data_IF_398519107072
#
_entry.id   IF_398519107072
#
_cell.length_a   1.000
_cell.length_b   1.000
_cell.length_c   1.000
_cell.angle_alpha   90.00
_cell.angle_beta   90.00
_cell.angle_gamma   90.00
#
_symmetry.space_group_name_H-M   'P 1'
#
loop_
_entity.id
_entity.type
_entity.pdbx_description
1 polymer ?
#
# COMPACT_ATOMS: atom_id res chain seq x y z
N UNK A 1 -3.03 -15.63 7.36
CA UNK A 1 -4.56 -15.11 6.76
C UNK A 1 -3.98 -15.26 5.16
N UNK A 2 -4.23 -16.85 4.27
CA UNK A 2 -4.29 -16.43 2.94
C UNK A 2 -5.20 -16.22 2.33
N UNK A 3 -5.33 -15.23 2.14
CA UNK A 3 -6.57 -14.78 1.09
C UNK A 3 -5.62 -13.95 0.17
N UNK A 4 -5.49 -14.73 -0.88
CA UNK A 4 -5.06 -13.95 -2.37
C UNK A 4 -5.46 -13.22 -2.69
N UNK A 5 -5.35 -12.06 -3.23
CA UNK A 5 -5.94 -10.94 -3.90
C UNK A 5 -6.63 -11.22 -4.70
N UNK A 6 -7.82 -11.20 -4.75
CA UNK A 6 -8.36 -11.54 -6.38
C UNK A 6 -8.24 -10.53 -7.27
N UNK A 7 -6.67 -10.63 -8.11
CA UNK A 7 -7.06 -9.09 -9.22
C UNK A 7 -7.99 -10.34 -10.07
N UNK A 8 -9.06 -9.34 -10.70
CA UNK A 8 -9.77 -9.23 -11.30
C UNK A 8 -9.45 -9.61 -12.96
N UNK A 9 -8.59 -10.18 -13.09
CA UNK A 9 -8.25 -10.23 -14.38
C UNK A 9 -9.28 -10.45 -15.66
N UNK A 10 -9.83 -9.49 -16.07
CA UNK A 10 -10.32 -9.28 -17.50
C UNK A 10 -9.01 -9.55 -18.57
N UNK A 11 -9.18 -10.80 -18.72
CA UNK A 11 -8.33 -11.59 -19.80
C UNK A 11 -9.45 -10.40 -20.75
N UNK A 12 -8.31 -9.48 -21.40
CA UNK A 12 -9.15 -8.52 -22.38
C UNK A 12 -9.61 -9.85 -23.29
N UNK A 13 -10.14 -9.44 -24.13
CA UNK A 13 -10.30 -10.57 -25.84
C UNK A 13 -8.80 -10.75 -26.13
N UNK A 14 -8.26 -12.03 -26.28
CA UNK A 14 -7.41 -11.80 -26.90
C UNK A 14 -6.93 -11.32 -28.23
N UNK A 15 -6.96 -10.37 -28.66
CA UNK A 15 -6.81 -9.40 -29.76
C UNK A 15 -5.80 -10.54 -30.33
N UNK A 16 -6.30 -10.42 -31.86
CA UNK A 16 -5.24 -11.38 -32.52
C UNK A 16 -4.43 -10.02 -32.84
N UNK A 17 -3.18 -10.10 -33.00
CA UNK A 17 -2.36 -9.51 -33.46
C UNK A 17 -2.04 -9.29 -34.80
N UNK A 18 -2.94 -8.28 -35.51
CA UNK A 18 -3.40 -8.59 -36.99
C UNK A 18 -2.13 -8.52 -37.88
N UNK A 19 -2.16 -9.76 -38.69
CA UNK A 19 -1.52 -9.51 -40.12
C UNK A 19 -2.05 -8.44 -40.83
N UNK A 20 -1.36 -7.31 -40.31
CA UNK A 20 -1.28 -6.09 -41.02
C UNK A 20 0.04 -6.27 -41.70
N UNK A 21 0.02 -5.95 -43.51
CA UNK A 21 1.64 -6.81 -44.17
C UNK A 21 2.64 -5.74 -44.09
N UNK A 22 3.06 -5.52 -42.70
CA UNK A 22 4.51 -5.08 -42.53
C UNK A 22 5.16 -6.40 -42.71
N UNK A 23 6.31 -5.62 -43.65
CA UNK A 23 7.07 -7.09 -44.20
C UNK A 23 8.11 -7.66 -42.62
N UNK A 24 8.09 -8.67 -42.18
CA UNK A 24 8.19 -9.30 -41.04
C UNK A 24 9.84 -9.39 -41.85
N UNK A 25 10.75 -8.87 -41.28
CA UNK A 25 11.93 -9.17 -41.28
C UNK A 25 12.04 -10.75 -40.59
N UNK A 26 11.88 -11.61 -41.33
CA UNK A 26 11.59 -13.28 -40.72
C UNK A 26 13.28 -13.91 -40.71
N UNK A 27 13.65 -14.46 -40.03
CA UNK A 27 14.82 -15.18 -39.79
C UNK A 27 15.29 -15.99 -40.82
N UNK A 28 16.25 -16.25 -41.08
CA UNK A 28 16.63 -17.65 -41.91
C UNK A 28 16.32 -18.80 -41.28
N UNK A 29 16.21 -18.71 -40.24
CA UNK A 29 15.81 -20.19 -39.41
C UNK A 29 14.61 -20.31 -39.76
N UNK A 30 13.53 -19.36 -39.92
CA UNK A 30 12.12 -19.80 -39.89
C UNK A 30 11.87 -20.05 -41.56
N UNK A 31 12.87 -20.05 -42.53
CA UNK A 31 12.63 -19.93 -43.79
C UNK A 31 12.94 -21.04 -44.39
N UNK A 32 14.16 -21.64 -43.86
CA UNK A 32 15.04 -22.41 -44.34
C UNK A 32 16.09 -22.12 -45.88
N UNK A 33 16.08 -20.93 -45.75
CA UNK A 33 16.20 -20.10 -47.03
C UNK A 33 15.68 -19.85 -48.33
N UNK A 34 14.01 -19.77 -47.42
CA UNK A 34 12.92 -19.17 -48.78
C UNK A 34 11.84 -18.33 -47.94
N UNK A 35 10.67 -18.10 -48.73
CA UNK A 35 9.70 -17.42 -47.79
C UNK A 35 9.48 -18.64 -46.81
N UNK A 36 9.02 -17.88 -45.66
CA UNK A 36 7.71 -18.82 -44.59
C UNK A 36 6.84 -18.47 -45.29
N UNK A 37 6.50 -20.36 -45.43
CA UNK A 37 4.81 -20.73 -45.90
C UNK A 37 4.02 -21.73 -45.56
N UNK A 38 3.37 -22.05 -45.43
CA UNK A 38 2.65 -23.07 -44.85
C UNK A 38 2.71 -23.89 -46.16
N UNK A 39 2.30 -25.21 -45.48
CA UNK A 39 2.70 -26.48 -46.70
C UNK A 39 1.80 -26.79 -46.73
N UNK A 40 1.96 -27.08 -48.61
CA UNK A 40 0.17 -26.59 -49.26
C UNK A 40 -0.96 -27.79 -48.93
N UNK A 41 -0.45 -29.03 -48.11
CA UNK A 41 -1.45 -29.99 -47.72
C UNK A 41 -2.06 -29.33 -46.43
N UNK A 42 -1.59 -28.21 -45.89
CA UNK A 42 -2.32 -27.44 -44.32
C UNK A 42 -3.29 -26.72 -45.12
N UNK A 43 -3.04 -26.19 -46.44
CA UNK A 43 -4.24 -25.10 -46.39
C UNK A 43 -5.10 -24.93 -46.10
N UNK A 44 -5.92 -26.47 -46.60
CA UNK A 44 -7.50 -26.59 -46.52
C UNK A 44 -7.55 -26.72 -45.03
N UNK A 45 -6.87 -27.47 -44.56
CA UNK A 45 -7.56 -27.73 -43.13
C UNK A 45 -7.14 -26.59 -41.93
N UNK A 46 -6.19 -25.64 -42.35
CA UNK A 46 -5.88 -24.12 -41.76
C UNK A 46 -7.42 -23.17 -41.89
N UNK A 47 -8.44 -23.79 -43.50
CA UNK A 47 -9.08 -22.54 -43.62
C UNK A 47 -10.21 -22.91 -42.67
N UNK A 48 -10.55 -24.26 -42.07
CA UNK A 48 -11.59 -24.73 -41.43
C UNK A 48 -10.73 -24.19 -39.60
N UNK A 49 -9.81 -24.17 -39.29
CA UNK A 49 -9.22 -23.49 -38.09
C UNK A 49 -9.67 -21.82 -37.83
N UNK A 50 -9.50 -21.49 -39.30
CA UNK A 50 -9.63 -19.55 -39.50
C UNK A 50 -11.33 -19.39 -39.38
N UNK A 51 -12.15 -20.02 -40.04
CA UNK A 51 -13.95 -19.95 -39.95
C UNK A 51 -13.98 -20.61 -38.36
N UNK A 52 -13.58 -21.50 -37.71
CA UNK A 52 -13.88 -21.83 -36.38
C UNK A 52 -14.19 -20.18 -35.72
N UNK A 53 -12.55 -19.73 -35.44
CA UNK A 53 -11.94 -18.64 -35.34
C UNK A 53 -12.55 -17.40 -35.37
N UNK A 54 -12.81 -17.06 -36.93
CA UNK A 54 -14.13 -16.17 -36.76
C UNK A 54 -15.38 -16.07 -36.12
N UNK A 55 -16.22 -17.30 -36.43
CA UNK A 55 -17.58 -17.73 -35.53
C UNK A 55 -17.19 -17.35 -34.08
N UNK A 56 -15.71 -17.41 -33.46
CA UNK A 56 -15.34 -17.89 -32.10
C UNK A 56 -16.04 -19.19 -31.48
N UNK A 57 -15.81 -19.92 -32.32
CA UNK A 57 -15.96 -21.39 -32.17
C UNK A 57 -14.73 -21.85 -31.44
N UNK A 58 -14.56 -21.87 -30.50
CA UNK A 58 -13.03 -21.54 -29.57
C UNK A 58 -12.61 -23.29 -29.48
N UNK A 59 -13.68 -24.12 -29.00
CA UNK A 59 -13.84 -25.75 -29.03
C UNK A 59 -13.34 -26.60 -30.88
N UNK A 60 -14.37 -25.99 -31.66
CA UNK A 60 -14.28 -26.19 -32.81
C UNK A 60 -12.49 -25.38 -33.23
N UNK A 61 -11.99 -24.47 -32.89
CA UNK A 61 -10.92 -23.87 -33.31
C UNK A 61 -9.80 -24.94 -33.30
N UNK A 62 -9.73 -25.31 -31.54
CA UNK A 62 -8.93 -26.53 -30.72
C UNK A 62 -9.11 -27.81 -32.00
N UNK A 63 -10.06 -27.84 -31.89
CA UNK A 63 -10.35 -29.67 -32.26
C UNK A 63 -9.70 -29.41 -34.05
N UNK A 64 -10.02 -28.53 -34.98
CA UNK A 64 -9.40 -28.28 -35.91
C UNK A 64 -7.98 -28.12 -35.96
N UNK A 65 -7.48 -27.34 -35.48
CA UNK A 65 -5.81 -26.98 -35.33
C UNK A 65 -5.47 -28.57 -34.47
N UNK A 66 -6.09 -29.18 -33.90
CA UNK A 66 -5.38 -30.77 -33.99
C UNK A 66 -5.56 -31.65 -34.93
N UNK A 67 -6.62 -31.40 -35.79
CA UNK A 67 -6.66 -32.00 -36.66
C UNK A 67 -5.04 -31.81 -38.07
N UNK A 68 -5.57 -30.42 -37.98
CA UNK A 68 -4.16 -29.67 -38.57
C UNK A 68 -2.65 -30.22 -38.38
N UNK A 69 -2.30 -30.62 -36.82
CA UNK A 69 -1.10 -31.43 -36.10
C UNK A 69 -1.12 -32.75 -36.45
N UNK A 70 -2.47 -33.61 -36.65
CA UNK A 70 -2.39 -34.63 -37.27
C UNK A 70 -2.36 -35.28 -38.87
N UNK A 71 -2.09 -33.97 -39.45
CA UNK A 71 -2.02 -34.56 -40.91
C UNK A 71 -0.42 -35.23 -40.85
N UNK A 72 -0.62 -36.54 -41.95
CA UNK A 72 1.19 -37.07 -42.04
C UNK A 72 1.90 -36.49 -42.74
N UNK A 73 2.52 -35.35 -42.20
CA UNK A 73 3.30 -34.70 -43.26
C UNK A 73 4.88 -34.20 -42.42
N UNK A 74 6.11 -34.27 -42.57
CA UNK A 74 6.96 -33.19 -42.40
C UNK A 74 6.77 -31.81 -42.23
N UNK A 75 6.28 -31.30 -41.11
CA UNK A 75 5.99 -30.13 -41.09
C UNK A 75 7.68 -29.09 -40.84
N UNK A 76 7.24 -27.80 -41.44
CA UNK A 76 8.39 -27.20 -41.49
C UNK A 76 8.07 -25.96 -40.10
N UNK A 77 9.20 -24.98 -39.97
CA UNK A 77 9.07 -24.21 -38.65
C UNK A 77 7.64 -23.35 -38.59
N UNK A 78 7.32 -23.18 -39.95
CA UNK A 78 6.37 -22.31 -39.94
C UNK A 78 4.89 -22.94 -39.58
N UNK A 79 4.75 -24.27 -40.15
CA UNK A 79 3.90 -24.72 -39.83
C UNK A 79 3.69 -25.08 -37.98
N UNK A 80 4.48 -25.49 -37.52
CA UNK A 80 4.43 -25.90 -36.06
C UNK A 80 4.15 -24.31 -35.55
N UNK A 81 5.34 -23.04 -35.58
CA UNK A 81 4.94 -22.24 -34.93
C UNK A 81 3.25 -21.61 -35.30
N UNK A 82 2.47 -22.18 -36.66
CA UNK A 82 0.89 -21.66 -36.46
C UNK A 82 0.10 -22.80 -35.81
N UNK A 83 0.21 -24.18 -35.82
CA UNK A 83 -0.34 -24.73 -35.42
C UNK A 83 -0.15 -24.98 -33.97
N UNK A 84 0.83 -24.54 -32.75
CA UNK A 84 0.83 -23.91 -31.37
C UNK A 84 0.37 -22.73 -31.55
N UNK A 85 0.81 -21.60 -32.23
CA UNK A 85 0.01 -20.65 -32.17
C UNK A 85 -2.05 -20.84 -32.33
N UNK A 86 -2.63 -21.26 -32.90
CA UNK A 86 -3.72 -21.98 -32.97
C UNK A 86 -4.48 -22.69 -31.55
N UNK A 87 -3.54 -23.41 -31.15
CA UNK A 87 -3.89 -24.36 -30.27
C UNK A 87 -3.51 -23.38 -28.93
N UNK A 88 -3.05 -22.75 -29.37
CA UNK A 88 -2.71 -21.92 -27.61
C UNK A 88 -3.51 -21.12 -27.44
N UNK A 89 -4.20 -19.81 -28.71
CA UNK A 89 -5.19 -18.88 -28.72
C UNK A 89 -6.46 -19.69 -28.39
N UNK A 90 -6.66 -21.10 -28.84
CA UNK A 90 -8.29 -21.37 -28.34
C UNK A 90 -8.36 -22.08 -27.29
N UNK A 91 -7.20 -22.74 -26.62
CA UNK A 91 -6.97 -22.79 -25.27
C UNK A 91 -7.14 -22.17 -24.08
N UNK A 92 -6.50 -21.05 -24.13
CA UNK A 92 -6.64 -19.46 -24.15
C UNK A 92 -8.10 -19.03 -23.47
N UNK A 93 -8.67 -19.40 -24.67
CA UNK A 93 -10.17 -18.57 -24.38
C UNK A 93 -10.82 -19.44 -23.81
N UNK A 94 -10.78 -20.63 -24.10
CA UNK A 94 -11.14 -22.18 -23.16
C UNK A 94 -10.84 -21.95 -21.64
N UNK A 95 -10.29 -21.24 -21.25
CA UNK A 95 -9.59 -20.70 -20.19
C UNK A 95 -8.72 -21.91 -19.81
N UNK A 96 -8.32 -23.07 -20.36
CA UNK A 96 -7.38 -24.31 -20.28
C UNK A 96 -5.68 -23.35 -20.50
N UNK A 97 -5.51 -22.77 -19.19
CA UNK A 97 -4.75 -21.80 -19.10
C UNK A 97 -2.98 -22.46 -19.00
N UNK A 98 -2.81 -23.54 -18.57
CA UNK A 98 -1.68 -24.05 -18.10
C UNK A 98 -1.77 -25.12 -19.75
N UNK A 99 -2.29 -25.61 -20.57
CA UNK A 99 -2.65 -26.21 -22.06
C UNK A 99 -1.85 -24.80 -22.94
N UNK A 100 -2.43 -23.49 -23.00
CA UNK A 100 -2.47 -22.98 -23.52
C UNK A 100 -1.10 -22.12 -23.62
N UNK A 101 -0.67 -22.16 -22.00
CA UNK A 101 0.87 -22.02 -21.46
C UNK A 101 1.92 -22.21 -22.46
N UNK A 102 1.96 -23.79 -22.21
CA UNK A 102 2.35 -24.92 -22.71
C UNK A 102 2.73 -24.23 -24.75
N UNK A 103 1.35 -25.09 -25.26
CA UNK A 103 1.86 -24.43 -26.75
C UNK A 103 2.15 -22.63 -27.44
N UNK A 104 1.61 -21.54 -26.38
CA UNK A 104 2.40 -20.29 -26.99
C UNK A 104 3.49 -20.11 -26.37
N UNK A 105 3.94 -20.90 -25.47
CA UNK A 105 5.19 -20.68 -24.98
C UNK A 105 6.12 -21.43 -26.42
N UNK A 106 5.62 -22.65 -26.31
CA UNK A 106 5.88 -23.45 -27.84
C UNK A 106 6.52 -22.13 -29.04
N UNK A 107 5.51 -21.49 -29.33
CA UNK A 107 5.18 -20.48 -30.29
C UNK A 107 6.30 -19.56 -29.93
N UNK A 108 6.45 -19.00 -28.89
CA UNK A 108 7.42 -17.89 -28.92
C UNK A 108 8.87 -18.05 -29.08
N UNK A 109 8.29 -19.45 -28.40
CA UNK A 109 10.16 -20.04 -28.57
C UNK A 109 10.78 -20.41 -30.20
N UNK A 110 10.05 -20.58 -30.92
CA UNK A 110 9.84 -20.63 -32.44
C UNK A 110 10.68 -19.57 -33.38
N UNK A 111 11.57 -19.96 -33.95
CA UNK A 111 12.39 -19.07 -34.87
C UNK A 111 11.37 -18.22 -35.90
N UNK A 112 10.04 -18.38 -35.81
CA UNK A 112 9.20 -17.87 -36.59
C UNK A 112 8.04 -16.97 -35.71
N UNK A 113 8.58 -16.73 -34.52
CA UNK A 113 7.89 -15.92 -34.05
C UNK A 113 8.24 -14.28 -34.41
N UNK A 114 7.12 -13.39 -34.30
CA UNK A 114 8.26 -12.23 -34.73
C UNK A 114 8.12 -11.05 -33.70
N UNK A 115 9.51 -10.71 -34.29
CA UNK A 115 10.34 -9.63 -33.19
C UNK A 115 9.27 -8.44 -32.67
N UNK A 116 8.57 -7.86 -33.37
CA UNK A 116 7.39 -6.96 -33.29
C UNK A 116 6.37 -7.42 -32.44
N UNK A 117 6.16 -8.67 -32.39
CA UNK A 117 4.96 -9.20 -31.67
C UNK A 117 5.52 -9.91 -29.87
N UNK A 118 7.01 -10.38 -29.83
CA UNK A 118 7.03 -11.12 -28.86
C UNK A 118 6.67 -10.21 -27.87
N UNK A 119 7.29 -8.76 -27.39
CA UNK A 119 7.07 -8.02 -26.24
C UNK A 119 5.07 -8.13 -26.12
N UNK A 120 4.55 -7.87 -26.84
CA UNK A 120 3.01 -8.37 -26.26
C UNK A 120 2.63 -10.10 -25.76
N UNK A 121 3.47 -10.79 -26.94
CA UNK A 121 3.32 -12.00 -26.55
C UNK A 121 3.91 -12.66 -25.17
N UNK A 122 4.90 -11.97 -24.67
CA UNK A 122 5.33 -12.04 -23.39
C UNK A 122 4.43 -11.01 -21.66
N UNK A 123 3.79 -10.51 -22.33
CA UNK A 123 2.78 -9.99 -21.71
C UNK A 123 1.47 -10.98 -21.42
N UNK A 124 0.89 -11.55 -22.53
CA UNK A 124 0.54 -12.53 -22.80
C UNK A 124 0.55 -13.81 -21.82
N UNK A 125 1.52 -14.44 -22.18
CA UNK A 125 2.66 -15.44 -21.40
C UNK A 125 2.71 -15.21 -19.97
N UNK A 126 3.21 -14.03 -19.13
CA UNK A 126 2.90 -14.11 -18.19
C UNK A 126 1.39 -13.84 -17.42
N UNK A 127 0.18 -13.25 -18.02
CA UNK A 127 -0.89 -13.31 -17.39
C UNK A 127 -1.45 -14.19 -17.29
N UNK A 128 -1.10 -15.51 -19.03
CA UNK A 128 -1.95 -16.88 -18.64
C UNK A 128 -1.58 -17.83 -17.99
N UNK A 129 -0.06 -17.72 -17.65
CA UNK A 129 1.16 -18.44 -16.49
C UNK A 129 0.67 -17.94 -15.06
N UNK A 130 0.02 -16.78 -14.78
CA UNK A 130 -0.47 -16.55 -13.37
C UNK A 130 -1.96 -17.04 -12.66
N UNK A 131 -2.52 -16.97 -13.95
CA UNK A 131 -3.73 -17.61 -14.09
C UNK A 131 -3.72 -19.22 -14.18
N UNK A 132 -2.72 -19.72 -14.41
CA UNK A 132 -2.50 -21.14 -14.50
C UNK A 132 -1.90 -21.53 -13.14
N UNK A 133 -1.62 -20.53 -12.34
CA UNK A 133 -0.85 -20.32 -11.37
C UNK A 133 0.65 -20.97 -11.40
N UNK A 134 1.56 -20.77 -12.54
CA UNK A 134 2.68 -21.39 -13.04
C UNK A 134 3.43 -20.35 -12.53
N UNK A 135 3.86 -19.82 -11.57
CA UNK A 135 4.68 -18.70 -10.83
C UNK A 135 5.72 -18.48 -11.42
N UNK A 136 6.36 -19.16 -11.21
CA UNK A 136 7.74 -19.39 -11.90
C UNK A 136 8.19 -19.27 -13.46
N UNK A 137 7.13 -19.28 -14.67
CA UNK A 137 6.50 -18.88 -16.05
C UNK A 137 6.53 -17.64 -15.99
N UNK A 138 5.90 -17.15 -14.80
CA UNK A 138 5.06 -16.19 -14.65
C UNK A 138 6.03 -14.79 -14.36
N UNK A 139 6.75 -15.47 -13.54
CA UNK A 139 8.05 -14.18 -13.18
C UNK A 139 8.71 -14.00 -14.40
N UNK A 140 9.47 -15.68 -15.25
CA UNK A 140 9.86 -15.43 -16.39
C UNK A 140 9.64 -14.43 -17.39
N UNK A 141 8.26 -15.06 -17.94
CA UNK A 141 7.71 -13.72 -18.95
C UNK A 141 7.12 -12.43 -18.46
N UNK A 142 7.21 -12.32 -17.24
CA UNK A 142 7.24 -10.75 -16.41
C UNK A 142 8.28 -10.11 -16.82
N UNK A 143 9.45 -10.81 -16.01
CA UNK A 143 11.00 -9.93 -16.00
C UNK A 143 11.16 -9.26 -17.49
N UNK A 144 10.74 -10.32 -19.14
CA UNK A 144 10.86 -9.74 -19.94
C UNK A 144 10.37 -8.77 -20.34
N UNK A 145 8.76 -8.96 -20.24
CA UNK A 145 8.08 -7.81 -20.47
C UNK A 145 8.25 -6.44 -19.92
N UNK A 146 8.50 -6.40 -18.30
CA UNK A 146 8.67 -5.52 -17.47
C UNK A 146 9.82 -4.88 -17.86
N UNK A 147 10.69 -5.46 -18.51
CA UNK A 147 12.13 -4.36 -18.64
C UNK A 147 11.88 -3.89 -19.98
N UNK A 148 11.11 -4.37 -20.91
CA UNK A 148 11.03 -3.72 -22.02
C UNK A 148 9.82 -2.05 -21.96
N UNK A 149 9.63 -1.27 -20.75
CA UNK A 149 9.02 -0.05 -21.15
C UNK A 149 8.83 -0.09 -19.28
N UNK A 150 8.41 -1.09 -18.49
CA UNK A 150 8.27 -0.78 -17.21
C UNK A 150 6.57 -0.59 -17.01
N UNK A 151 5.68 -1.50 -17.80
CA UNK A 151 4.53 -0.97 -17.20
C UNK A 151 3.76 -1.39 -16.06
N UNK A 152 2.94 -0.21 -15.49
CA UNK A 152 2.44 -0.91 -14.04
C UNK A 152 1.83 -1.67 -13.86
N UNK A 153 1.20 -2.27 -15.20
CA UNK A 153 0.28 -3.98 -15.31
C UNK A 153 0.67 -5.04 -15.11
N UNK A 154 1.75 -4.60 -16.01
CA UNK A 154 2.95 -6.12 -16.18
C UNK A 154 3.48 -6.09 -14.42
N UNK A 155 3.95 -4.76 -14.20
CA UNK A 155 4.73 -4.61 -12.18
C UNK A 155 3.91 -5.17 -11.75
N UNK A 156 2.42 -5.40 -11.69
CA UNK A 156 2.04 -5.81 -10.56
C UNK A 156 1.44 -7.46 -11.00
N UNK A 157 2.01 -7.55 -11.94
CA UNK A 157 1.33 -9.40 -12.06
C UNK A 157 2.59 -9.64 -11.67
N UNK A 158 3.62 -9.19 -11.74
CA UNK A 158 5.18 -9.82 -11.75
C UNK A 158 5.47 -9.49 -9.82
N UNK A 159 5.07 -8.46 -9.60
CA UNK A 159 5.29 -8.44 -7.69
C UNK A 159 4.35 -9.16 -7.23
N UNK A 160 3.19 -9.49 -7.62
CA UNK A 160 2.14 -10.93 -7.21
C UNK A 160 2.84 -12.00 -7.32
N UNK A 161 3.45 -12.22 -8.48
CA UNK A 161 3.83 -13.20 -8.54
C UNK A 161 5.12 -14.05 -7.40
N UNK A 162 5.98 -13.22 -7.60
CA UNK A 162 7.35 -12.73 -6.53
C UNK A 162 6.56 -13.49 -5.32
N UNK A 163 5.64 -12.42 -4.57
CA UNK A 163 4.77 -12.34 -3.60
C UNK A 163 4.45 -13.69 -3.33
N UNK A 164 3.66 -14.61 -4.43
CA UNK A 164 3.29 -15.84 -3.78
C UNK A 164 4.53 -17.06 -3.92
N UNK A 165 5.49 -16.45 -4.04
CA UNK A 165 6.96 -17.66 -4.27
C UNK A 165 7.91 -17.28 -2.77
N UNK A 166 7.57 -16.16 -2.02
CA UNK A 166 8.09 -15.61 -1.08
C UNK A 166 9.25 -15.15 -1.27
N UNK A 167 9.28 -14.61 -2.64
CA UNK A 167 10.63 -13.72 -3.55
C UNK A 167 9.77 -12.18 -2.69
N UNK A 168 10.41 -12.15 -1.65
CA UNK A 168 10.04 -10.30 -1.01
C UNK A 168 10.72 -9.27 -1.31
N UNK A 169 12.10 -9.81 -1.58
CA UNK A 169 12.84 -8.84 -1.52
C UNK A 169 12.00 -7.98 -3.11
N UNK A 170 12.12 -9.10 -4.01
CA UNK A 170 11.79 -8.79 -5.70
C UNK A 170 10.21 -8.65 -5.71
N UNK A 171 9.50 -8.60 -4.92
CA UNK A 171 8.12 -7.99 -4.53
C UNK A 171 8.05 -6.91 -4.28
N UNK A 172 9.12 -6.08 -3.18
CA UNK A 172 9.14 -4.66 -2.84
C UNK A 172 9.82 -4.37 -4.24
N UNK A 173 10.92 -4.30 -4.37
CA UNK A 173 11.79 -3.82 -5.43
C UNK A 173 10.67 -3.59 -6.82
N UNK A 174 9.44 -4.66 -6.80
CA UNK A 174 8.77 -4.18 -8.18
C UNK A 174 7.47 -3.46 -7.95
N UNK A 175 7.32 -3.74 -6.83
CA UNK A 175 6.20 -2.61 -6.26
C UNK A 175 6.26 -1.46 -6.09
N UNK A 176 7.55 -1.01 -5.71
CA UNK A 176 7.73 0.21 -5.16
C UNK A 176 7.84 1.13 -6.02
N UNK A 177 8.70 0.20 -7.43
CA UNK A 177 8.84 1.16 -8.79
C UNK A 177 7.54 1.21 -9.73
N UNK A 178 6.18 -0.35 -9.44
CA UNK A 178 5.35 0.47 -9.93
C UNK A 178 4.41 1.25 -9.02
N UNK A 179 4.50 1.33 -8.52
CA UNK A 179 3.98 2.49 -7.27
C UNK A 179 4.34 4.01 -7.57
N UNK A 180 5.95 3.77 -7.44
CA UNK A 180 6.51 5.12 -8.09
C UNK A 180 5.99 5.67 -9.55
N UNK A 181 6.04 4.99 -10.35
CA UNK A 181 5.45 5.40 -11.45
C UNK A 181 3.76 5.80 -11.91
N UNK A 182 3.33 5.16 -11.25
CA UNK A 182 1.77 5.64 -10.81
C UNK A 182 1.54 6.86 -10.20
N UNK A 183 2.17 7.34 -9.06
CA UNK A 183 2.33 8.39 -8.76
C UNK A 183 3.05 10.06 -10.02
N UNK A 184 3.62 9.41 -10.16
CA UNK A 184 4.66 9.99 -10.93
C UNK A 184 3.67 10.41 -11.82
N UNK A 185 2.83 9.45 -12.75
CA UNK A 185 1.71 9.84 -14.02
C UNK A 185 0.56 10.75 -13.66
N UNK A 186 0.53 10.85 -11.56
CA UNK A 186 -0.81 11.56 -11.42
C UNK A 186 -1.89 10.70 -11.15
N UNK A 187 -1.20 8.99 -11.48
CA UNK A 187 -2.63 8.16 -10.71
C UNK A 187 -2.41 7.65 -9.73
N UNK A 188 -3.35 7.27 -8.74
CA UNK A 188 -3.77 6.56 -7.55
C UNK A 188 -3.73 4.96 -7.81
N UNK A 189 -2.23 4.76 -7.20
CA UNK A 189 -2.09 3.10 -6.89
C UNK A 189 -3.34 2.79 -6.48
N UNK A 190 -3.98 1.78 -6.92
CA UNK A 190 -5.25 1.26 -5.96
C UNK A 190 -4.55 0.61 -4.54
N UNK A 191 -5.90 0.17 -3.83
CA UNK A 191 -5.19 -0.56 -2.62
C UNK A 191 -4.86 -1.58 -2.16
N UNK A 192 -4.83 -2.77 -3.27
CA UNK A 192 -4.04 -4.14 -2.82
C UNK A 192 -2.65 -3.60 -3.36
N UNK A 193 -2.69 -2.92 -4.15
CA UNK A 193 -0.73 -2.43 -5.30
C UNK A 193 -0.14 -1.66 -3.70
N UNK A 194 -0.66 -1.34 -2.76
CA UNK A 194 -0.14 -0.55 -1.39
C UNK A 194 -0.01 -1.23 -0.35
N UNK A 195 -0.86 -2.43 -0.19
CA UNK A 195 -1.15 -3.64 0.58
C UNK A 195 -0.16 -4.60 0.27
N UNK A 196 0.06 -5.22 -1.33
CA UNK A 196 1.27 -6.44 -1.15
C UNK A 196 2.44 -5.82 -1.18
N UNK A 197 3.08 -4.35 -1.33
CA UNK A 197 4.30 -3.35 -0.72
C UNK A 197 4.48 -3.54 0.79
N UNK A 198 3.17 -3.45 1.41
CA UNK A 198 3.34 -3.26 2.99
C UNK A 198 3.70 -4.62 3.54
N UNK A 199 2.75 -5.60 2.77
CA UNK A 199 3.14 -7.31 3.23
C UNK A 199 4.56 -7.68 2.81
N UNK A 200 4.89 -7.08 1.76
CA UNK A 200 6.41 -7.66 1.26
C UNK A 200 7.38 -6.85 2.40
N UNK A 201 7.34 -5.81 2.90
CA UNK A 201 7.92 -5.11 3.89
C UNK A 201 7.67 -5.56 5.01
N UNK A 202 7.08 -6.28 5.47
CA UNK A 202 6.56 -6.57 6.68
C UNK A 202 7.39 -8.32 7.02
N UNK A 203 7.18 -8.70 6.15
CA UNK A 203 8.41 -10.27 5.96
C UNK A 203 9.81 -9.83 5.95
N UNK A 204 10.13 -8.73 5.50
CA UNK A 204 11.53 -8.08 5.19
C UNK A 204 11.79 -7.98 6.86
N UNK A 205 10.59 -7.32 7.68
CA UNK A 205 11.18 -6.49 8.99
C UNK A 205 11.54 -5.33 8.68
N UNK A 206 11.38 -4.66 7.34
CA UNK A 206 11.21 -2.87 6.95
C UNK A 206 9.95 -1.98 7.63
N UNK A 207 10.54 -1.71 8.78
CA UNK A 207 9.16 -1.45 9.81
C UNK A 207 8.93 0.48 8.97
N UNK A 208 9.83 0.92 8.44
CA UNK A 208 10.04 2.31 7.63
C UNK A 208 9.09 2.08 6.27
N UNK A 209 9.69 0.87 5.38
CA UNK A 209 8.68 0.52 4.42
C UNK A 209 7.74 0.53 4.95
N UNK A 210 7.10 0.03 6.28
CA UNK A 210 5.51 -0.89 6.68
C UNK A 210 4.60 0.28 6.44
N UNK A 211 5.75 1.45 7.50
CA UNK A 211 4.71 2.93 8.13
C UNK A 211 4.63 3.86 6.78
N UNK A 212 5.73 3.74 6.19
CA UNK A 212 4.86 4.40 4.40
C UNK A 212 4.03 4.42 3.73
N UNK A 213 4.02 2.59 3.68
CA UNK A 213 2.44 2.43 2.40
C UNK A 213 1.11 2.58 3.34
N UNK A 214 1.35 2.15 4.93
CA UNK A 214 0.48 2.67 5.82
C UNK A 214 -0.36 4.00 5.40
N UNK A 215 0.98 5.19 5.52
CA UNK A 215 0.47 6.13 5.41
C UNK A 215 -0.10 6.84 4.00
N UNK A 216 0.14 6.13 2.86
CA UNK A 216 -0.71 6.12 1.73
C UNK A 216 -1.60 5.39 1.45
N UNK A 217 -1.63 4.31 2.21
CA UNK A 217 -3.29 4.08 2.89
C UNK A 217 -3.76 5.12 3.47
N UNK A 218 -3.78 5.90 4.31
CA UNK A 218 -4.47 6.60 5.32
C UNK A 218 -4.72 7.48 4.38
N UNK A 219 -3.76 8.09 3.35
CA UNK A 219 -4.09 9.29 2.10
C UNK A 219 -4.65 9.09 1.13
N UNK A 220 -4.99 7.87 0.83
CA UNK A 220 -5.71 7.80 -0.52
C UNK A 220 -6.86 6.75 -0.34
N UNK A 221 -6.45 5.67 0.45
CA UNK A 221 -7.94 4.99 0.95
C UNK A 221 -8.62 4.92 2.47
N UNK A 222 -8.50 5.88 2.41
CA UNK A 222 -8.95 6.30 4.42
C UNK A 222 -9.94 5.52 4.62
N UNK A 223 -9.59 4.23 5.68
CA UNK A 223 -10.09 3.38 6.12
C UNK A 223 -9.83 3.30 7.66
N UNK A 224 -10.68 3.43 8.68
CA UNK A 224 -10.88 2.73 9.83
C UNK A 224 -9.31 2.30 10.83
N UNK A 225 -9.17 0.87 9.63
CA UNK A 225 -8.77 -0.22 10.33
C UNK A 225 -7.03 0.34 9.88
N UNK A 226 -7.13 1.27 9.02
CA UNK A 226 -5.64 1.84 8.43
C UNK A 226 -5.25 2.59 9.19
N UNK A 227 -5.97 3.65 10.66
CA UNK A 227 -5.59 4.18 11.71
C UNK A 227 -5.09 3.26 12.62
N UNK A 228 -5.50 2.28 12.66
CA UNK A 228 -5.03 1.43 13.95
C UNK A 228 -3.56 0.75 13.45
N UNK A 229 -3.68 0.08 11.95
CA UNK A 229 -2.28 -0.53 11.36
C UNK A 229 -1.58 0.61 11.70
N UNK A 230 -1.49 1.85 11.55
CA UNK A 230 -0.26 2.93 11.57
C UNK A 230 -0.10 3.22 13.02
N UNK A 231 -1.39 3.31 14.05
CA UNK A 231 -0.92 3.42 15.56
C UNK A 231 0.17 2.17 15.60
N UNK A 232 -0.27 1.46 15.37
CA UNK A 232 0.58 0.00 15.57
C UNK A 232 1.79 -0.11 15.26
N UNK A 233 2.11 0.45 13.84
CA UNK A 233 3.70 0.39 12.92
C UNK A 233 4.38 1.81 13.86
N UNK A 234 3.84 2.71 14.41
CA UNK A 234 4.32 4.12 14.97
C UNK A 234 4.91 3.31 16.51
N UNK A 235 3.97 2.88 17.44
CA UNK A 235 4.16 2.43 18.24
C UNK A 235 5.37 1.53 18.31
N UNK A 236 5.54 0.63 17.08
CA UNK A 236 6.71 0.31 17.30
C UNK A 236 8.21 0.48 17.06
N UNK A 237 8.29 1.63 16.57
CA UNK A 237 9.18 2.57 15.80
C UNK A 237 9.48 3.86 16.87
N UNK A 238 8.95 3.96 18.15
CA UNK A 238 9.08 5.33 18.72
C UNK A 238 10.31 4.64 19.54
N UNK A 239 10.59 5.98 20.12
CA UNK A 239 11.96 5.88 20.55
C UNK A 239 11.80 6.62 22.18
N UNK A 240 11.01 7.53 22.32
CA UNK A 240 10.73 7.86 23.62
C UNK A 240 9.51 8.52 24.00
N UNK A 241 9.03 8.53 25.46
CA UNK A 241 7.38 8.35 25.97
C UNK A 241 6.90 9.90 25.38
N UNK A 242 7.48 10.44 24.97
CA UNK A 242 6.97 11.92 24.20
C UNK A 242 6.28 11.43 22.86
N UNK A 243 7.41 10.91 22.36
CA UNK A 243 6.90 10.37 21.25
C UNK A 243 5.69 9.36 21.28
N UNK A 244 5.72 8.32 22.31
CA UNK A 244 4.89 7.21 22.49
C UNK A 244 3.47 8.04 23.06
N UNK A 245 3.02 9.33 23.70
CA UNK A 245 2.58 10.11 24.23
C UNK A 245 1.67 10.93 22.81
N UNK A 246 2.11 11.15 21.76
CA UNK A 246 1.45 12.07 20.52
C UNK A 246 1.40 11.15 19.68
N UNK A 247 1.59 9.79 19.80
CA UNK A 247 1.39 8.71 18.54
C UNK A 247 -0.19 8.60 19.62
N UNK A 248 -0.02 8.05 20.76
CA UNK A 248 -1.94 7.99 21.32
C UNK A 248 -2.57 9.24 21.45
N UNK A 249 -2.46 10.47 21.37
CA UNK A 249 -2.97 11.89 21.09
C UNK A 249 -3.14 11.36 19.88
N UNK A 250 -2.86 10.89 18.53
CA UNK A 250 -2.95 10.89 16.85
C UNK A 250 -4.10 9.77 17.14
N UNK A 251 -3.78 8.29 17.68
CA UNK A 251 -4.54 6.75 17.65
C UNK A 251 -5.86 7.68 18.73
N UNK A 252 -6.11 8.47 19.48
CA UNK A 252 -7.45 9.12 20.46
C UNK A 252 -8.25 10.16 19.40
N UNK A 253 -7.52 10.61 18.55
CA UNK A 253 -8.17 11.85 17.31
C UNK A 253 -8.72 10.73 16.39
N UNK A 254 -8.08 9.75 15.96
CA UNK A 254 -8.48 9.18 14.54
C UNK A 254 -9.13 8.10 15.01
N UNK A 255 -9.63 7.81 15.74
CA UNK A 255 -10.78 6.81 16.79
C UNK A 255 -9.78 5.80 16.63
N UNK A 256 -8.71 5.25 16.66
CA UNK A 256 -7.34 3.72 16.38
C UNK A 256 -7.07 3.34 17.73
N UNK A 257 -7.93 3.90 18.84
CA UNK A 257 -7.64 3.01 19.95
C UNK A 257 -8.49 2.35 20.65
N UNK A 258 -7.78 1.06 20.49
CA UNK A 258 -8.82 -0.56 20.11
C UNK A 258 -8.85 -1.54 21.65
N UNK A 259 -8.42 -0.74 22.50
CA UNK A 259 -8.43 -1.81 23.86
C UNK A 259 -7.78 -1.07 25.09
N UNK A 260 -7.94 -1.61 26.41
CA UNK A 260 -7.58 -1.01 27.86
C UNK A 260 -6.20 -0.34 28.07
N UNK A 261 -5.47 -1.40 27.64
CA UNK A 261 -3.91 -1.48 27.71
C UNK A 261 -3.39 0.20 27.42
N UNK A 262 -4.02 0.22 25.56
CA UNK A 262 -3.50 1.61 25.26
C UNK A 262 -4.34 3.05 25.75
N UNK A 263 -5.65 2.82 26.66
CA UNK A 263 -6.07 4.13 27.45
C UNK A 263 -5.40 4.25 28.70
N UNK A 264 -4.70 3.12 29.02
CA UNK A 264 -4.19 3.11 30.43
C UNK A 264 -2.50 3.77 30.05
N UNK A 265 -2.14 3.22 28.99
CA UNK A 265 -1.10 3.72 28.88
C UNK A 265 -0.57 5.06 28.81
N UNK A 266 -1.98 5.57 27.89
CA UNK A 266 -2.04 7.17 27.51
C UNK A 266 -1.87 7.90 28.33
N UNK A 267 -3.31 7.32 29.80
CA UNK A 267 -3.13 7.99 30.96
C UNK A 267 -1.81 7.63 31.64
N UNK A 268 -0.81 6.96 31.67
CA UNK A 268 0.07 7.30 32.55
C UNK A 268 1.37 8.17 32.33
N UNK A 269 1.46 8.05 30.94
CA UNK A 269 2.08 9.00 30.30
C UNK A 269 1.74 10.10 30.35
N UNK A 270 0.40 10.39 30.29
CA UNK A 270 0.24 11.84 30.80
C UNK A 270 0.23 12.15 32.17
N UNK A 271 0.00 11.41 33.00
CA UNK A 271 0.58 11.86 34.33
C UNK A 271 2.13 11.97 34.85
N UNK A 272 3.00 11.19 33.97
CA UNK A 272 4.52 11.08 33.76
C UNK A 272 4.71 12.44 33.44
N UNK A 273 3.87 13.39 32.44
CA UNK A 273 4.40 14.62 31.40
C UNK A 273 3.45 15.52 32.76
N UNK A 274 3.10 15.56 34.17
CA UNK A 274 1.92 16.42 34.56
C UNK A 274 1.08 16.72 34.11
N UNK A 275 0.32 15.71 33.42
CA UNK A 275 -1.24 16.12 32.66
C UNK A 275 -1.94 15.29 33.21
N UNK A 276 -2.82 15.99 34.07
CA UNK A 276 -3.47 14.87 35.04
C UNK A 276 -4.90 14.85 34.22
N UNK A 277 -5.66 16.18 33.66
CA UNK A 277 -6.51 16.31 32.83
C UNK A 277 -6.89 15.48 31.70
N UNK A 278 -5.51 15.48 31.15
CA UNK A 278 -5.75 14.38 30.01
C UNK A 278 -5.78 12.63 30.36
N UNK A 279 -5.23 12.88 31.49
CA UNK A 279 -5.07 11.21 31.91
C UNK A 279 -6.54 11.37 32.45
N UNK A 280 -7.19 12.13 33.60
CA UNK A 280 -8.35 11.92 33.94
C UNK A 280 -9.36 11.18 32.73
N UNK A 281 -9.23 12.20 31.82
CA UNK A 281 -10.21 12.21 30.00
C UNK A 281 -10.31 11.11 29.45
N UNK A 282 -8.87 10.42 29.66
CA UNK A 282 -8.81 9.18 28.95
C UNK A 282 -9.39 8.23 29.62
N UNK A 283 -9.13 7.85 30.46
CA UNK A 283 -9.58 6.89 31.28
C UNK A 283 -11.07 6.62 31.78
N UNK A 284 -11.45 8.19 31.59
CA UNK A 284 -12.91 7.77 31.37
C UNK A 284 -13.76 7.60 30.04
N UNK A 285 -13.12 8.83 29.12
CA UNK A 285 -13.37 7.77 27.57
C UNK A 285 -13.25 6.24 27.37
N UNK A 286 -12.21 5.80 27.94
CA UNK A 286 -12.22 4.45 27.53
C UNK A 286 -13.26 3.64 28.35
N UNK A 287 -13.26 3.61 29.90
CA UNK A 287 -14.50 3.50 30.91
C UNK A 287 -15.84 3.86 30.07
N UNK A 288 -16.50 4.36 29.47
CA UNK A 288 -17.45 5.07 28.31
C UNK A 288 -17.87 3.48 27.06
N UNK A 289 -16.39 3.56 26.72
CA UNK A 289 -16.44 2.64 25.84
C UNK A 289 -16.08 1.52 26.20
N UNK A 290 -16.57 0.94 27.40
CA UNK A 290 -16.56 -0.57 27.77
C UNK A 290 -14.79 -1.26 27.69
N UNK A 291 -13.44 -0.51 27.69
CA UNK A 291 -12.36 -0.69 27.38
C UNK A 291 -12.00 -1.60 28.28
N UNK A 292 -12.07 -1.57 29.59
CA UNK A 292 -11.90 -2.33 30.58
C UNK A 292 -12.59 -3.26 31.19
N UNK A 293 -12.76 -4.03 30.62
CA UNK A 293 -13.90 -5.53 29.82
C UNK A 293 -12.95 -6.62 31.36
N UNK A 294 -11.84 -6.57 31.03
CA UNK A 294 -10.86 -7.61 31.90
C UNK A 294 -10.48 -6.71 33.80
N UNK A 295 -10.78 -7.39 34.21
CA UNK A 295 -10.48 -7.53 35.53
C UNK A 295 -8.79 -6.40 36.04
N UNK A 296 -7.67 -6.86 35.41
CA UNK A 296 -6.95 -6.56 35.35
C UNK A 296 -6.56 -5.07 35.17
N UNK A 297 -7.64 -4.61 33.62
CA UNK A 297 -7.05 -3.46 32.98
C UNK A 297 -8.21 -2.50 34.16
N UNK A 298 -9.66 -3.02 34.51
CA UNK A 298 -10.18 -2.43 35.61
C UNK A 298 -9.46 -2.23 36.62
N UNK A 299 -8.85 -2.46 37.47
CA UNK A 299 -8.37 -2.27 38.36
C UNK A 299 -7.11 -1.04 38.42
N UNK A 300 -6.44 -1.40 37.07
CA UNK A 300 -5.09 -0.54 37.09
C UNK A 300 -5.66 0.75 36.49
N UNK A 301 -7.07 0.83 35.62
CA UNK A 301 -7.63 2.20 35.44
C UNK A 301 -8.03 2.91 36.40
N UNK A 302 -9.02 2.17 37.24
CA UNK A 302 -9.86 2.54 38.24
C UNK A 302 -8.64 3.05 39.81
N UNK A 303 -7.28 2.56 39.52
CA UNK A 303 -6.54 3.34 40.40
C UNK A 303 -5.50 4.96 39.62
N UNK A 304 -5.17 4.72 38.54
CA UNK A 304 -4.75 5.83 37.78
C UNK A 304 -6.12 6.48 37.51
N UNK A 305 -6.96 6.34 37.77
CA UNK A 305 -8.44 7.45 37.72
C UNK A 305 -8.67 7.82 39.22
N UNK A 306 -8.21 7.07 39.84
CA UNK A 306 -8.21 7.88 41.11
C UNK A 306 -6.76 8.68 41.42
N UNK A 307 -5.76 8.27 41.22
CA UNK A 307 -4.70 9.26 41.08
C UNK A 307 -4.53 10.67 40.20
N UNK A 308 -5.21 10.17 39.38
CA UNK A 308 -5.50 11.41 38.47
C UNK A 308 -6.33 12.48 39.32
N UNK A 309 -7.46 12.06 39.39
CA UNK A 309 -8.76 12.98 40.07
C UNK A 309 -8.15 13.58 40.87
N UNK A 310 -7.24 13.33 42.07
CA UNK A 310 -6.58 13.82 43.12
C UNK A 310 -5.80 15.20 42.59
N UNK A 311 -4.43 14.55 41.70
CA UNK A 311 -4.18 15.46 41.22
C UNK A 311 -4.58 16.83 40.37
N UNK A 312 -5.65 16.32 39.64
CA UNK A 312 -6.61 17.92 38.71
C UNK A 312 -7.58 18.55 39.99
N UNK A 313 -7.70 17.77 41.18
CA UNK A 313 -7.87 18.81 42.09
C UNK A 313 -7.04 19.60 43.05
N UNK A 314 -5.94 19.36 42.80
CA UNK A 314 -4.58 20.13 43.59
C UNK A 314 -3.91 21.07 42.48
N UNK A 315 -3.96 20.67 40.91
CA UNK A 315 -3.42 21.12 39.80
C UNK A 315 -4.06 22.36 39.92
N UNK A 316 -5.76 22.18 39.47
CA UNK A 316 -6.54 23.29 38.52
C UNK A 316 -7.09 24.17 39.04
N UNK A 317 -6.81 24.45 40.86
CA UNK A 317 -6.92 26.03 41.72
C UNK A 317 -5.35 26.63 41.29
N UNK A 318 -4.37 26.09 40.75
CA UNK A 318 -2.77 26.91 40.96
C UNK A 318 -2.76 27.40 39.58
N UNK A 319 -3.62 27.45 38.39
CA UNK A 319 -3.15 27.59 37.21
C UNK A 319 -3.04 29.02 36.75
N UNK A 320 -3.75 29.63 37.51
CA UNK A 320 -3.44 31.48 37.38
C UNK A 320 -2.51 31.78 37.56
N UNK A 321 -1.96 31.06 39.21
CA UNK A 321 -0.59 31.49 39.80
C UNK A 321 0.83 31.25 38.96
N UNK A 322 0.10 29.98 38.34
CA UNK A 322 1.43 29.40 37.08
C UNK A 322 1.74 29.85 35.76
N UNK A 323 -0.05 30.62 35.31
CA UNK A 323 0.26 31.50 34.17
C UNK A 323 1.26 32.93 34.60
N UNK A 324 0.67 33.40 35.71
CA UNK A 324 1.44 35.00 36.04
C UNK A 324 3.13 34.39 36.22
N UNK A 325 3.20 33.32 36.86
CA UNK A 325 4.42 32.89 37.29
C UNK A 325 5.53 32.78 36.16
N UNK A 326 4.39 31.95 35.04
CA UNK A 326 5.44 31.83 33.31
C UNK A 326 5.44 33.16 32.68
N UNK A 327 4.85 34.14 33.13
CA UNK A 327 4.52 35.02 31.96
C UNK A 327 6.27 35.99 32.37
N UNK A 328 6.40 36.03 33.94
CA UNK A 328 7.22 36.93 34.20
C UNK A 328 8.61 36.24 34.26
N UNK A 329 8.84 34.67 33.21
CA UNK A 329 10.22 33.94 32.56
C UNK A 329 10.61 34.51 31.96
N UNK A 330 12.03 35.03 31.73
CA UNK A 330 12.40 35.07 30.57
C UNK A 330 12.49 34.31 29.29
N UNK A 331 12.66 33.25 29.44
CA UNK A 331 12.57 31.74 28.47
C UNK A 331 10.96 31.27 28.42
N UNK A 332 10.60 30.78 26.91
CA UNK A 332 9.17 30.32 26.82
C UNK A 332 8.64 29.04 27.28
N UNK A 333 9.54 28.19 27.81
CA UNK A 333 9.89 26.63 28.15
C UNK A 333 8.61 26.35 29.41
N UNK A 334 8.16 27.54 30.03
CA UNK A 334 7.25 27.62 31.73
C UNK A 334 5.99 28.15 30.58
N UNK A 335 6.18 28.85 29.37
CA UNK A 335 4.82 28.97 28.74
C UNK A 335 4.15 27.66 28.45
N UNK A 336 5.26 27.27 27.46
CA UNK A 336 4.72 25.87 26.76
C UNK A 336 4.47 24.83 27.84
N UNK A 337 4.96 24.34 28.85
CA UNK A 337 4.42 23.36 29.98
C UNK A 337 3.02 24.22 30.40
N UNK A 338 2.50 25.15 30.56
CA UNK A 338 1.00 26.16 30.80
C UNK A 338 0.64 25.54 29.90
N UNK A 339 0.66 25.88 28.91
CA UNK A 339 -0.31 26.15 27.27
C UNK A 339 -0.64 24.53 27.44
N UNK A 340 0.58 23.20 28.03
CA UNK A 340 -0.02 21.76 27.79
C UNK A 340 -0.38 21.47 29.04
N UNK A 341 -1.25 22.03 30.17
CA UNK A 341 -1.59 21.82 31.23
C UNK A 341 -2.90 22.22 31.05
N UNK A 342 -3.21 23.67 30.18
CA UNK A 342 -4.80 24.38 30.04
C UNK A 342 -5.31 23.08 28.98
N UNK A 343 -4.51 23.05 27.93
CA UNK A 343 -4.62 21.72 26.67
C UNK A 343 -5.14 20.59 27.36
N UNK A 344 -4.78 20.07 28.43
CA UNK A 344 -5.12 18.85 29.38
C UNK A 344 -6.73 18.51 29.84
N UNK A 345 -6.99 20.15 30.00
CA UNK A 345 -8.14 20.82 30.86
C UNK A 345 -9.41 20.86 29.59
N UNK A 346 -8.78 20.97 28.05
CA UNK A 346 -9.68 21.37 27.36
C UNK A 346 -10.07 22.71 26.98
N UNK A 347 -9.08 23.65 27.98
CA UNK A 347 -8.54 25.12 27.68
C UNK A 347 -8.25 25.57 26.41
N UNK A 348 -8.22 25.74 25.14
CA UNK A 348 -8.14 25.60 24.05
C UNK A 348 -7.57 26.53 23.82
N UNK A 349 -8.15 27.39 24.18
CA UNK A 349 -7.80 28.92 23.67
C UNK A 349 -6.92 29.60 24.94
N UNK A 350 -6.59 29.25 26.31
CA UNK A 350 -5.56 29.95 26.81
C UNK A 350 -4.50 29.05 26.72
N UNK A 351 -4.63 27.95 26.22
CA UNK A 351 -3.49 27.00 25.68
C UNK A 351 -2.75 26.98 24.63
N UNK A 352 -3.52 27.49 23.64
CA UNK A 352 -3.36 28.28 22.17
C UNK A 352 -2.16 29.58 22.41
N UNK A 353 -2.72 30.52 23.48
CA UNK A 353 -2.07 31.95 23.87
C UNK A 353 -0.64 31.70 24.54
N UNK A 354 -0.70 30.64 25.84
CA UNK A 354 0.36 30.45 26.45
C UNK A 354 1.45 29.80 25.57
N UNK A 355 1.10 28.55 24.47
CA UNK A 355 2.27 28.16 23.87
C UNK A 355 2.61 29.20 22.75
N UNK A 356 2.17 29.97 22.11
CA UNK A 356 2.50 31.09 21.21
C UNK A 356 3.27 31.68 21.68
N UNK A 357 2.71 32.14 23.43
CA UNK A 357 3.30 33.19 24.13
C UNK A 357 5.31 32.38 24.61
N UNK A 358 5.15 30.98 24.40
CA UNK A 358 6.30 30.59 24.90
C UNK A 358 6.91 30.48 23.95
N UNK A 359 6.36 30.28 22.84
CA UNK A 359 7.42 30.29 21.35
C UNK A 359 7.68 31.59 21.60
N UNK A 360 7.10 32.35 21.02
CA UNK A 360 7.69 33.90 20.66
C UNK A 360 8.74 34.48 21.68
N UNK A 361 8.90 34.25 22.68
CA UNK A 361 10.26 34.27 23.75
C UNK A 361 10.83 34.00 23.53
N UNK A 362 10.88 32.66 22.65
CA UNK A 362 11.81 31.63 22.61
C UNK A 362 12.77 30.90 23.62
N UNK A 363 13.81 30.15 23.69
CA UNK A 363 14.16 29.61 24.38
C UNK A 363 13.41 27.83 25.01
N UNK A 364 12.98 27.79 24.20
CA UNK A 364 11.64 26.53 24.45
C UNK A 364 12.76 25.27 24.07
N UNK A 365 12.77 24.47 24.86
CA UNK A 365 13.43 23.23 24.80
C UNK A 365 13.37 22.12 23.87
N UNK A 366 12.18 22.10 23.81
CA UNK A 366 11.61 20.50 22.33
C UNK A 366 10.08 22.24 21.62
N UNK A 367 10.45 22.41 20.52
CA UNK A 367 10.10 23.32 19.95
C UNK A 367 8.84 22.03 19.14
N UNK A 368 9.35 20.58 19.00
CA UNK A 368 8.69 20.04 18.29
C UNK A 368 7.50 19.41 19.13
N UNK A 369 7.61 19.45 20.38
CA UNK A 369 6.26 18.98 21.15
C UNK A 369 5.68 20.12 21.03
N UNK A 370 6.02 21.52 21.44
CA UNK A 370 5.26 22.51 21.70
C UNK A 370 4.49 22.86 20.24
N UNK A 371 5.21 22.57 18.78
CA UNK A 371 4.48 22.47 17.65
C UNK A 371 3.20 21.51 17.51
N UNK A 372 3.12 20.65 18.18
CA UNK A 372 2.46 19.33 18.07
C UNK A 372 1.05 19.83 19.21
N UNK A 373 1.49 20.27 20.02
CA UNK A 373 0.51 20.65 21.27
C UNK A 373 -0.68 21.98 20.60
N UNK A 374 0.43 23.02 20.14
CA UNK A 374 -0.09 24.23 19.49
C UNK A 374 -1.24 23.83 18.53
N UNK A 375 -0.98 22.76 17.55
CA UNK A 375 -1.64 22.28 16.40
C UNK A 375 -3.01 21.39 17.33
N UNK A 376 -2.42 20.73 18.01
CA UNK A 376 -3.92 19.69 18.50
C UNK A 376 -4.97 20.65 19.55
N UNK A 377 -4.14 21.92 20.00
CA UNK A 377 -5.49 23.02 20.43
C UNK A 377 -6.28 23.88 19.26
N UNK A 378 -5.38 23.96 18.36
CA UNK A 378 -6.34 24.87 17.09
C UNK A 378 -7.28 24.16 16.42
N UNK A 379 -6.76 22.58 15.95
CA UNK A 379 -7.71 21.72 15.98
C UNK A 379 -8.97 21.47 16.98
N UNK A 380 -8.41 21.37 18.15
CA UNK A 380 -9.91 21.30 19.36
C UNK A 380 -10.65 22.78 19.20
N UNK A 381 -10.25 23.79 18.84
CA UNK A 381 -10.84 24.81 18.60
C UNK A 381 -11.31 25.11 17.34
N UNK A 382 -11.46 24.24 16.03
CA UNK A 382 -11.97 24.07 14.99
C UNK A 382 -11.13 25.30 14.05
N UNK A 383 -10.12 25.44 14.36
CA UNK A 383 -9.28 26.05 13.48
C UNK A 383 -8.34 25.39 12.89
N UNK A 384 -8.46 24.65 11.68
CA UNK A 384 -8.22 23.78 10.99
C UNK A 384 -6.61 24.59 10.37
N UNK A 385 -6.33 25.71 9.47
CA UNK A 385 -5.79 26.31 9.38
C UNK A 385 -4.11 26.46 9.59
N UNK A 386 -4.42 26.99 11.32
CA UNK A 386 -4.00 27.07 11.89
C UNK A 386 -3.13 25.87 12.43
N UNK A 387 -3.84 25.20 12.62
CA UNK A 387 -3.13 23.57 13.33
C UNK A 387 -1.99 22.92 11.97
N UNK A 388 -2.70 23.59 10.69
CA UNK A 388 -1.73 22.68 10.03
C UNK A 388 -0.75 23.72 10.14
N UNK A 389 -0.70 25.24 9.71
CA UNK A 389 0.67 25.55 10.21
C UNK A 389 1.51 25.10 11.44
N UNK A 390 0.99 24.97 12.41
CA UNK A 390 1.66 24.79 13.13
C UNK A 390 2.51 23.38 13.68
N UNK A 391 1.52 22.32 12.84
CA UNK A 391 2.22 20.48 12.52
C UNK A 391 3.33 20.57 11.21
N UNK A 392 3.08 22.04 10.37
CA UNK A 392 4.20 22.19 9.30
C UNK A 392 5.69 22.30 10.37
N UNK A 393 5.48 23.44 11.28
CA UNK A 393 6.58 23.70 12.04
C UNK A 393 7.22 22.50 12.66
N UNK A 394 6.82 21.36 13.09
CA UNK A 394 7.29 19.90 13.59
C UNK A 394 8.09 19.62 12.63
N UNK A 395 9.55 19.65 12.85
CA UNK A 395 11.01 19.50 11.89
C UNK A 395 12.03 18.29 12.15
N UNK A 396 12.18 18.90 14.03
CA UNK A 396 13.22 18.22 14.25
C UNK A 396 13.58 16.79 14.85
N UNK A 397 12.46 16.11 15.06
CA UNK A 397 12.50 14.64 14.96
C UNK A 397 11.67 13.99 13.72
N UNK A 398 12.59 13.00 13.36
CA UNK A 398 11.08 12.17 12.29
C UNK A 398 9.63 11.73 12.09
N UNK A 399 10.33 11.43 13.73
CA UNK A 399 8.88 10.62 14.09
C UNK A 399 7.40 11.71 14.34
N UNK A 400 8.11 12.53 15.25
CA UNK A 400 7.14 13.77 16.00
C UNK A 400 6.83 14.04 14.14
N UNK A 401 7.13 14.45 13.36
CA UNK A 401 7.04 14.83 11.91
C UNK A 401 6.54 14.50 11.07
N UNK A 402 6.81 13.08 11.54
CA UNK A 402 5.28 12.06 11.07
C UNK A 402 3.95 12.17 11.26
N UNK A 403 4.15 11.99 12.85
CA UNK A 403 2.98 11.74 13.38
C UNK A 403 2.23 13.31 13.44
N UNK A 404 2.99 14.80 12.90
CA UNK A 404 2.23 15.91 12.60
C UNK A 404 1.48 15.92 11.65
N UNK A 405 2.29 15.43 10.54
CA UNK A 405 2.09 15.62 9.10
C UNK A 405 -0.04 14.10 8.96
N UNK A 406 0.48 13.10 9.96
CA UNK A 406 -0.63 12.16 10.18
C UNK A 406 -2.26 12.80 10.49
N UNK A 407 -1.63 14.07 11.45
CA UNK A 407 -2.60 14.98 12.40
C UNK A 407 -3.46 15.73 10.87
N UNK A 408 -2.74 16.16 9.96
CA UNK A 408 -3.48 16.38 8.92
C UNK A 408 -4.50 16.03 8.16
N UNK A 409 -4.02 14.80 7.97
CA UNK A 409 -5.00 13.77 7.03
C UNK A 409 -5.90 13.33 8.02
N UNK A 410 -6.28 13.53 9.08
CA UNK A 410 -7.45 13.13 10.23
C UNK A 410 -8.65 14.17 9.68
N UNK A 411 -9.63 13.70 9.23
CA UNK A 411 -11.00 14.12 8.94
C UNK A 411 -11.85 14.75 10.33
N UNK A 412 -11.18 13.36 11.37
CA UNK A 412 -12.61 13.59 12.40
C UNK A 412 -13.00 14.90 13.26
#
# INVERSE_FOLDING_TARGET
MRNGIKLAATVAAIGFLGMTGAALAQTEACAGGGKPQLSKKLDKPMDAVQKAREQKDWAGMLAKAKEVDAVPIEKNEYDKFWIHELQGVALANLKQYADAVRELDAAYNSPCMPDGDRAAREKLLLQLSYQAKDYPKAIEYGKKAYATGGDPEIGIYLGNAYYIQNDFENTRATMADVINKLESSGKTPDEPTYRILQSACLQLKDNDCVVEQIEKLVRHHPKPKYWVDMTDALLRVSKSDKELLNILRLADGAGALTGGPQYIEMAQLSMAQGLPGEAQAMLEKGQAKGAFAEARNKDHATRILGEAKTAVANDKGTLDKQDAAARAKPTGDADVKLGAAYLSYGENAKAIEAIQRGLAKGGVKNTDDAGMLLGIAFLRSGNKAEADKAFDAVSQDPTMKRVAQLWKLNKS
#
